data_IF_630222722650
#
_entry.id   IF_630222722650
#
_cell.length_a   1.000
_cell.length_b   1.000
_cell.length_c   1.000
_cell.angle_alpha   90.00
_cell.angle_beta   90.00
_cell.angle_gamma   90.00
#
_symmetry.space_group_name_H-M   'P 1'
#
loop_
_entity.id
_entity.type
_entity.pdbx_description
1 polymer ?
#
# COMPACT_ATOMS: atom_id res chain seq x y z
N UNK A 1 13.42 0.65 7.93
CA UNK A 1 12.72 0.76 8.50
C UNK A 1 12.90 2.14 9.60
N UNK A 2 13.94 2.30 10.15
CA UNK A 2 14.22 3.24 11.52
C UNK A 2 13.96 4.73 11.07
N UNK A 3 13.94 4.94 9.31
CA UNK A 3 15.08 6.00 8.94
C UNK A 3 13.88 7.00 8.38
N UNK A 4 12.23 6.49 7.72
CA UNK A 4 11.27 7.02 7.76
C UNK A 4 10.38 7.39 8.32
N UNK A 5 10.52 6.49 9.67
CA UNK A 5 9.96 6.47 10.81
C UNK A 5 10.47 7.92 12.16
N UNK A 6 11.58 8.16 11.51
CA UNK A 6 12.42 8.95 12.58
C UNK A 6 12.06 10.25 11.90
N UNK A 7 11.84 10.09 10.60
CA UNK A 7 11.16 11.95 9.35
C UNK A 7 9.76 12.09 10.25
N UNK A 8 9.08 10.91 10.54
CA UNK A 8 7.66 11.16 10.82
C UNK A 8 7.53 11.25 12.68
N UNK A 9 8.31 11.16 12.86
CA UNK A 9 8.66 11.90 14.47
C UNK A 9 9.00 13.12 14.59
N UNK A 10 9.69 14.04 13.75
CA UNK A 10 10.19 15.33 13.29
C UNK A 10 8.89 16.00 12.76
N UNK A 11 7.77 15.07 12.52
CA UNK A 11 6.98 15.87 11.93
C UNK A 11 5.62 16.42 12.72
N UNK A 12 4.78 17.29 13.22
CA UNK A 12 3.56 17.49 13.50
C UNK A 12 2.65 16.02 13.65
N UNK A 13 2.34 15.74 14.84
CA UNK A 13 1.13 14.43 14.98
C UNK A 13 0.00 14.70 13.53
N UNK A 14 -0.61 13.65 13.15
CA UNK A 14 -1.61 13.25 11.91
C UNK A 14 -1.42 14.32 10.74
N UNK A 15 -0.16 14.66 10.18
CA UNK A 15 0.41 15.61 9.38
C UNK A 15 0.90 14.27 7.67
N UNK A 16 1.31 13.07 8.04
CA UNK A 16 1.23 12.38 7.09
C UNK A 16 -0.29 11.53 6.83
N UNK A 17 -0.74 11.55 5.48
CA UNK A 17 -2.19 11.17 5.41
C UNK A 17 -2.10 9.67 5.08
N UNK A 18 -0.42 9.42 4.68
CA UNK A 18 -0.23 7.65 4.17
C UNK A 18 1.10 7.54 4.48
N UNK A 19 1.58 6.44 4.88
CA UNK A 19 2.77 5.81 5.14
C UNK A 19 2.93 4.30 5.03
N UNK A 20 4.46 3.88 3.76
CA UNK A 20 4.40 3.11 3.41
C UNK A 20 5.76 3.10 3.89
N UNK A 21 6.66 1.75 3.46
CA UNK A 21 7.60 1.08 3.93
C UNK A 21 9.06 2.32 3.81
N UNK A 22 8.66 2.73 2.50
CA UNK A 22 9.99 3.61 2.06
C UNK A 22 9.53 5.24 1.69
N UNK A 23 7.96 5.45 1.46
CA UNK A 23 6.84 6.23 1.46
C UNK A 23 6.26 7.27 2.36
N UNK A 24 5.86 8.26 1.76
CA UNK A 24 4.69 9.38 2.62
C UNK A 24 3.72 10.14 1.86
N UNK A 25 2.66 10.39 1.81
CA UNK A 25 1.85 11.02 1.31
C UNK A 25 1.88 12.19 2.03
N UNK A 26 2.00 13.56 1.96
CA UNK A 26 1.60 14.63 2.77
C UNK A 26 0.56 15.60 2.37
N UNK A 27 -0.21 16.67 2.81
CA UNK A 27 -0.47 17.53 2.33
C UNK A 27 0.64 18.81 1.91
N UNK A 28 0.05 19.41 0.84
CA UNK A 28 1.24 19.99 0.19
C UNK A 28 2.66 21.34 1.35
N UNK A 29 1.21 21.55 2.21
CA UNK A 29 1.38 22.80 3.00
C UNK A 29 2.36 22.18 4.37
N UNK A 30 2.45 20.82 4.29
CA UNK A 30 3.86 20.37 4.94
C UNK A 30 5.19 20.34 4.20
N UNK A 31 5.13 20.73 2.88
CA UNK A 31 6.37 19.92 2.61
C UNK A 31 7.57 21.12 3.18
N UNK A 32 7.31 22.27 3.47
CA UNK A 32 8.31 22.84 3.53
C UNK A 32 9.09 22.08 4.58
N UNK A 33 8.30 21.89 5.74
CA UNK A 33 9.01 21.01 7.06
C UNK A 33 10.24 19.77 6.54
N UNK A 34 10.19 19.45 5.41
CA UNK A 34 10.80 18.42 4.66
C UNK A 34 12.17 18.73 3.99
N UNK A 35 11.78 20.11 3.07
CA UNK A 35 13.11 20.66 2.28
C UNK A 35 14.34 19.79 2.65
N UNK A 36 14.76 20.18 4.00
CA UNK A 36 16.01 19.57 3.68
C UNK A 36 16.52 17.79 4.09
N UNK A 37 15.31 17.00 3.65
CA UNK A 37 15.66 15.62 3.57
C UNK A 37 15.02 15.52 2.19
N UNK A 38 14.80 16.42 1.74
CA UNK A 38 14.28 16.49 -0.40
C UNK A 38 15.80 16.51 -0.61
N UNK A 39 16.21 15.12 -1.40
CA UNK A 39 16.87 15.26 -2.36
C UNK A 39 17.32 14.86 -3.57
N UNK A 40 16.92 14.39 -4.78
CA UNK A 40 16.63 13.66 -5.69
C UNK A 40 17.75 12.88 -5.89
N UNK A 41 19.19 13.11 -5.74
CA UNK A 41 20.92 12.29 -6.06
C UNK A 41 20.82 11.88 -5.12
N UNK A 42 20.50 12.33 -3.82
CA UNK A 42 21.37 12.44 -2.40
C UNK A 42 21.09 10.52 -1.91
N UNK A 43 21.91 9.82 -1.66
CA UNK A 43 21.28 8.42 -1.53
C UNK A 43 20.62 8.69 0.25
N UNK A 44 19.91 8.20 0.05
CA UNK A 44 18.93 7.99 1.79
C UNK A 44 17.89 9.21 1.89
N UNK A 45 17.97 9.97 0.79
CA UNK A 45 17.02 11.43 0.82
C UNK A 45 15.90 10.68 0.54
N UNK A 46 14.56 11.80 0.25
CA UNK A 46 12.88 11.95 -0.02
C UNK A 46 13.54 12.65 -1.36
N UNK A 47 12.58 11.80 -2.32
CA UNK A 47 12.43 12.64 -3.61
C UNK A 47 10.98 13.17 -3.86
N UNK A 48 10.45 14.18 -4.68
CA UNK A 48 9.16 14.11 -4.69
C UNK A 48 8.74 13.37 -6.01
N UNK A 49 8.27 12.03 -5.75
CA UNK A 49 7.60 11.00 -6.11
C UNK A 49 6.03 11.47 -6.99
N UNK A 50 5.50 12.49 -6.81
CA UNK A 50 4.69 13.05 -7.63
C UNK A 50 3.40 13.84 -6.96
N UNK A 51 2.88 14.93 -7.23
CA UNK A 51 1.96 16.31 -6.94
C UNK A 51 -0.10 15.39 -7.41
N UNK A 52 -0.88 14.96 -6.96
CA UNK A 52 -2.03 14.40 -6.69
C UNK A 52 -3.28 15.78 -5.92
N UNK A 53 -4.01 15.64 -6.85
CA UNK A 53 -5.16 16.49 -6.29
C UNK A 53 -6.43 15.90 -5.61
N UNK A 54 -6.69 14.57 -5.69
CA UNK A 54 -7.22 13.73 -4.83
C UNK A 54 -6.72 12.64 -3.94
N UNK A 55 -6.66 12.27 -3.63
CA UNK A 55 -6.28 10.74 -2.30
C UNK A 55 -8.12 9.95 -1.61
N UNK A 56 -8.00 8.91 -1.94
CA UNK A 56 -8.95 7.75 -1.42
C UNK A 56 -8.22 6.82 -0.94
N UNK A 57 -7.79 6.90 0.07
CA UNK A 57 -7.18 5.45 0.97
C UNK A 57 -8.34 4.41 1.66
N UNK A 58 -8.20 2.99 1.14
CA UNK A 58 -9.02 2.43 1.36
C UNK A 58 -8.66 1.03 2.49
N UNK A 59 -6.65 1.74 2.38
CA UNK A 59 -5.84 0.64 3.51
C UNK A 59 -4.79 0.54 2.90
N UNK A 60 -4.11 -0.10 3.88
CA UNK A 60 -2.59 -0.76 3.41
C UNK A 60 -2.15 -1.10 2.03
N UNK A 61 -1.62 -0.26 1.11
CA UNK A 61 -1.17 -0.48 -0.16
C UNK A 61 -2.60 -0.41 -1.18
N UNK A 62 -3.57 0.27 -0.75
CA UNK A 62 -4.80 0.32 -1.60
C UNK A 62 -5.06 1.59 -1.19
N UNK A 63 -5.36 2.44 -2.22
CA UNK A 63 -5.14 3.92 -2.84
C UNK A 63 -5.51 4.59 -4.11
N UNK A 64 -6.71 5.40 -4.54
CA UNK A 64 -6.48 5.89 -5.68
C UNK A 64 -6.34 7.80 -5.40
N UNK A 65 -5.66 8.02 -6.48
CA UNK A 65 -5.32 9.81 -6.97
C UNK A 65 -5.98 9.73 -7.84
N UNK A 66 -6.23 11.41 -8.42
CA UNK A 66 -6.83 11.62 -10.37
C UNK A 66 -5.33 11.01 -10.98
N UNK A 67 -4.75 10.09 -10.50
CA UNK A 67 -3.64 10.01 -11.65
C UNK A 67 -3.72 8.21 -11.76
N UNK A 68 -3.76 8.17 -10.62
CA UNK A 68 -3.54 6.42 -10.48
C UNK A 68 -3.74 5.66 -9.76
N UNK A 69 -4.45 4.29 -9.38
CA UNK A 69 -5.04 3.11 -8.60
C UNK A 69 -3.91 2.48 -8.13
N UNK A 70 -3.46 2.31 -6.90
CA UNK A 70 -2.31 1.40 -5.95
C UNK A 70 -3.05 0.51 -5.50
N UNK A 71 -3.02 -0.84 -5.83
CA UNK A 71 -3.89 -1.86 -5.50
C UNK A 71 -2.98 -3.01 -4.76
N UNK A 72 -2.31 -3.39 -4.26
CA UNK A 72 -1.36 -4.38 -3.69
C UNK A 72 -2.11 -6.03 -3.79
N UNK A 73 -1.37 -6.70 -5.01
CA UNK A 73 -1.74 -7.99 -5.05
C UNK A 73 -2.57 -8.44 -6.10
N UNK A 74 -3.04 -7.28 -6.89
CA UNK A 74 -4.25 -7.28 -8.13
C UNK A 74 -2.72 -6.54 -9.41
N UNK A 75 -3.02 -7.34 -10.81
CA UNK A 75 -2.51 -6.52 -11.47
C UNK A 75 -2.51 -5.46 -11.84
N UNK A 76 -2.07 -4.67 -12.51
CA UNK A 76 -2.34 -3.48 -13.36
C UNK A 76 -3.28 -3.64 -14.24
N UNK A 77 -3.11 -4.61 -15.26
CA UNK A 77 -4.58 -5.07 -16.29
C UNK A 77 -5.61 -6.15 -15.62
N UNK A 78 -5.78 -5.91 -14.60
CA UNK A 78 -6.92 -6.93 -13.98
C UNK A 78 -8.14 -5.78 -14.34
N UNK A 79 -9.23 -6.24 -14.74
CA UNK A 79 -10.18 -5.94 -14.74
C UNK A 79 -11.70 -6.08 -13.73
N UNK A 80 -12.23 -5.11 -13.16
CA UNK A 80 -13.12 -5.16 -12.10
C UNK A 80 -14.24 -5.42 -12.32
N UNK A 81 -14.92 -6.69 -12.32
CA UNK A 81 -15.65 -7.20 -12.47
C UNK A 81 -16.90 -7.27 -11.82
N UNK A 82 -16.62 -7.29 -10.53
CA UNK A 82 -17.97 -6.21 -9.19
C UNK A 82 -16.82 -5.52 -8.20
N UNK A 83 -17.72 -4.80 -7.76
CA UNK A 83 -17.37 -4.23 -6.70
C UNK A 83 -16.27 -5.07 -5.38
N UNK A 84 -14.73 -4.74 -5.75
CA UNK A 84 -13.93 -5.52 -5.21
C UNK A 84 -13.86 -7.03 -5.42
N UNK A 85 -14.03 -7.52 -6.93
CA UNK A 85 -13.78 -8.62 -7.43
C UNK A 85 -12.99 -8.17 -8.74
N UNK A 86 -11.83 -8.91 -8.95
CA UNK A 86 -10.95 -8.35 -9.90
C UNK A 86 -10.56 -9.95 -10.73
N UNK A 87 -10.74 -9.77 -12.11
CA UNK A 87 -10.05 -10.94 -12.56
C UNK A 87 -8.77 -10.28 -13.86
N UNK A 88 -7.96 -11.53 -13.36
CA UNK A 88 -6.75 -11.20 -13.94
C UNK A 88 -6.57 -12.34 -14.69
N UNK A 89 -5.56 -12.00 -15.51
CA UNK A 89 -4.15 -13.41 -16.00
C UNK A 89 -3.52 -13.89 -15.20
N UNK A 90 -3.61 -15.44 -14.84
CA UNK A 90 -2.49 -15.67 -14.01
C UNK A 90 -1.90 -17.30 -14.91
N UNK A 91 -0.69 -16.99 -14.63
CA UNK A 91 0.35 -18.03 -15.00
C UNK A 91 -0.15 -19.36 -14.32
N UNK A 92 -0.04 -20.28 -15.03
CA UNK A 92 -0.39 -21.65 -14.15
C UNK A 92 1.02 -21.92 -13.72
N UNK A 93 1.35 -22.46 -12.54
CA UNK A 93 2.77 -22.57 -12.09
C UNK A 93 2.79 -24.25 -13.12
N UNK A 94 4.28 -24.68 -12.19
CA UNK A 94 5.40 -25.88 -13.42
C UNK A 94 4.48 -27.12 -13.17
N UNK A 95 3.98 -27.44 -11.76
CA UNK A 95 3.20 -28.83 -11.27
C UNK A 95 2.14 -28.80 -12.02
N UNK A 96 1.47 -27.90 -12.74
CA UNK A 96 0.03 -28.27 -13.32
C UNK A 96 0.67 -28.33 -14.86
N UNK A 97 1.86 -27.61 -15.20
CA UNK A 97 2.42 -27.64 -16.76
C UNK A 97 2.82 -29.16 -16.82
N UNK A 98 4.00 -29.94 -15.75
CA UNK A 98 4.05 -31.67 -15.88
C UNK A 98 2.97 -32.01 -15.71
N UNK A 99 1.61 -31.65 -14.91
CA UNK A 99 0.73 -32.72 -15.55
C UNK A 99 0.00 -32.94 -16.77
N UNK A 100 0.09 -32.03 -17.03
CA UNK A 100 -0.76 -31.45 -18.90
C UNK A 100 0.57 -31.85 -19.48
N UNK A 101 1.52 -31.91 -19.74
CA UNK A 101 2.72 -32.60 -20.50
C UNK A 101 2.91 -31.63 -21.37
N UNK A 102 2.70 -30.75 -20.92
CA UNK A 102 3.71 -29.10 -21.58
C UNK A 102 4.37 -28.46 -21.17
N UNK A 103 5.66 -28.15 -22.10
CA UNK A 103 6.94 -28.00 -21.91
C UNK A 103 7.40 -26.93 -22.61
N UNK A 104 6.62 -26.06 -23.43
CA UNK A 104 7.16 -25.48 -24.72
C UNK A 104 6.47 -23.69 -24.88
N UNK A 105 5.23 -24.09 -24.20
CA UNK A 105 4.19 -22.79 -23.74
C UNK A 105 3.91 -22.52 -22.06
N UNK A 106 3.58 -21.28 -22.08
CA UNK A 106 3.10 -21.46 -20.79
C UNK A 106 1.45 -21.08 -21.40
N UNK A 107 0.62 -21.44 -19.60
CA UNK A 107 -0.55 -21.89 -19.67
C UNK A 107 -1.47 -20.47 -19.00
N UNK A 108 -1.84 -20.27 -19.60
CA UNK A 108 -2.87 -18.56 -18.95
C UNK A 108 -3.87 -18.95 -18.78
N UNK A 109 -4.85 -18.86 -17.18
CA UNK A 109 -6.29 -19.01 -16.66
C UNK A 109 -6.58 -17.76 -16.84
N UNK A 110 -7.76 -17.33 -16.66
CA UNK A 110 -8.67 -16.20 -15.65
C UNK A 110 -8.44 -16.74 -14.10
N UNK A 111 -8.44 -15.73 -13.32
CA UNK A 111 -8.30 -15.90 -12.22
C UNK A 111 -8.76 -14.65 -11.03
N UNK A 112 -9.73 -15.06 -10.29
CA UNK A 112 -10.16 -14.08 -9.71
C UNK A 112 -9.54 -13.64 -8.08
N UNK A 113 -9.95 -12.39 -8.09
CA UNK A 113 -9.94 -12.66 -6.21
C UNK A 113 -10.20 -10.70 -6.27
N UNK A 114 -11.37 -11.47 -4.97
CA UNK A 114 -11.86 -10.55 -4.02
C UNK A 114 -10.85 -9.69 -3.37
N UNK A 115 -10.95 -8.22 -3.17
CA UNK A 115 -10.69 -7.17 -2.07
C UNK A 115 -11.76 -6.58 -1.22
N UNK A 116 -11.56 -7.43 -0.04
CA UNK A 116 -12.39 -6.70 1.34
C UNK A 116 -11.73 -4.99 1.31
N UNK A 117 -12.69 -3.75 1.25
CA UNK A 117 -12.24 -2.84 1.58
C UNK A 117 -12.38 -2.37 3.18
N UNK A 118 -12.59 -3.24 3.90
CA UNK A 118 -12.72 -3.27 5.46
C UNK A 118 -11.46 -3.29 5.92
N UNK A 119 -11.49 -1.99 7.23
CA UNK A 119 -9.56 -1.58 7.39
C UNK A 119 -9.97 -2.55 9.03
N UNK A 120 -9.09 -3.59 9.05
CA UNK A 120 -9.12 -4.56 9.62
C UNK A 120 -7.76 -4.41 11.03
N UNK A 121 -7.35 -3.72 11.03
CA UNK A 121 -5.99 -3.19 11.42
C UNK A 121 -5.58 -2.43 12.76
N UNK A 122 -7.04 -1.94 12.94
CA UNK A 122 -7.25 -0.87 14.24
C UNK A 122 -8.65 -0.43 13.27
N UNK A 123 -8.84 0.68 14.70
CA UNK A 123 -10.34 1.49 14.86
C UNK A 123 -9.74 2.67 13.68
N UNK A 124 -10.74 2.91 13.31
CA UNK A 124 -10.89 4.52 11.97
C UNK A 124 -11.58 5.41 12.47
N UNK A 125 -11.40 6.75 13.19
CA UNK A 125 -12.01 7.51 13.76
C UNK A 125 -12.87 8.04 12.87
N UNK A 126 -13.73 9.43 13.06
CA UNK A 126 -14.71 9.87 12.12
C UNK A 126 -14.11 10.91 10.84
N UNK A 127 -12.16 10.97 11.58
CA UNK A 127 -11.81 11.70 10.64
C UNK A 127 -10.88 11.05 9.85
N UNK A 128 -10.88 9.51 9.65
CA UNK A 128 -10.04 8.82 9.20
C UNK A 128 -8.85 8.31 9.51
N UNK A 129 -8.76 8.89 11.04
CA UNK A 129 -7.17 8.36 12.20
C UNK A 129 -7.58 7.07 12.29
N UNK A 130 -6.24 6.13 12.61
CA UNK A 130 -5.92 4.64 12.78
C UNK A 130 -5.73 5.14 14.19
N UNK A 131 -6.43 3.95 14.84
CA UNK A 131 -5.92 4.14 16.24
C UNK A 131 -5.26 2.19 16.28
N UNK A 132 -3.88 2.09 16.41
CA UNK A 132 -3.93 0.76 16.32
C UNK A 132 -4.45 -0.12 17.32
N UNK A 133 -4.40 -1.64 17.24
CA UNK A 133 -5.26 -2.45 18.49
C UNK A 133 -3.38 -2.71 19.63
N UNK A 134 -3.61 -2.43 20.67
CA UNK A 134 -3.09 -2.73 21.76
C UNK A 134 -3.01 -3.92 22.23
N UNK A 135 -2.01 -4.90 21.48
CA UNK A 135 -2.32 -6.28 22.57
C UNK A 135 -1.03 -6.20 23.73
N UNK A 136 -1.99 -6.55 24.93
CA UNK A 136 -1.49 -6.52 26.48
C UNK A 136 -0.93 -8.14 26.27
N UNK A 137 0.43 -7.84 26.68
CA UNK A 137 1.00 -9.44 26.91
C UNK A 137 0.20 -9.84 28.15
N UNK A 138 -0.04 -11.45 28.45
CA UNK A 138 -0.38 -11.63 30.10
C UNK A 138 1.23 -11.45 30.47
N UNK A 139 0.87 -11.14 32.28
CA UNK A 139 2.73 -11.16 32.50
C UNK A 139 3.09 -11.75 33.65
N UNK A 140 4.24 -12.67 33.10
CA UNK A 140 4.77 -13.96 33.39
C UNK A 140 4.46 -14.47 34.60
N UNK A 141 3.50 -15.68 34.93
CA UNK A 141 3.59 -16.27 36.21
C UNK A 141 4.47 -15.78 37.34
N UNK A 142 4.52 -15.91 37.95
CA UNK A 142 5.79 -15.84 39.00
C UNK A 142 6.38 -17.09 39.63
#
# INVERSE_FOLDING_TARGET
RRHLARILHELPPHTALYCDTDSIIIPEGVLPLLKDKIDPEALGSLKIEGRYKSLHIYGPKSYITDKHRRLKGIPTKSIEVEPGLYEFDQFVGMKEHMKKGVTDWNIVRPAFRRLSQAYDKGEVDKNGVVTPFVLRLPQPRA
#
